data_IF_050163469487
#
_entry.id   IF_050163469487
#
_cell.length_a   1.000
_cell.length_b   1.000
_cell.length_c   1.000
_cell.angle_alpha   90.00
_cell.angle_beta   90.00
_cell.angle_gamma   90.00
#
_symmetry.space_group_name_H-M   'P 1'
#
loop_
_entity.id
_entity.type
_entity.pdbx_description
1 polymer ?
#
# COMPACT_ATOMS: atom_id res chain seq x y z
N UNK A 1 12.16 -65.33 9.97
CA UNK A 1 11.94 -64.74 9.49
C UNK A 1 11.48 -63.17 9.87
N UNK A 2 12.20 -62.62 10.53
CA UNK A 2 12.37 -61.12 10.94
C UNK A 2 12.85 -59.81 10.21
N UNK A 3 13.67 -59.91 9.51
CA UNK A 3 14.27 -58.96 9.56
C UNK A 3 14.00 -58.01 8.34
N UNK A 4 12.54 -58.76 7.53
CA UNK A 4 12.33 -58.00 6.06
C UNK A 4 11.13 -56.57 6.91
N UNK A 5 10.58 -57.02 7.86
CA UNK A 5 9.37 -56.29 7.94
C UNK A 5 9.77 -54.77 9.22
N UNK A 6 11.19 -54.63 9.32
CA UNK A 6 11.74 -53.32 9.78
C UNK A 6 12.46 -52.46 8.85
N UNK A 7 12.85 -53.18 7.46
CA UNK A 7 13.67 -52.20 6.90
C UNK A 7 12.13 -51.65 6.07
N UNK A 8 11.09 -52.23 5.86
CA UNK A 8 10.12 -51.61 5.55
C UNK A 8 9.26 -50.57 6.01
N UNK A 9 9.93 -50.70 7.80
CA UNK A 9 8.99 -49.55 8.30
C UNK A 9 9.29 -47.96 8.45
N UNK A 10 10.94 -48.41 8.22
CA UNK A 10 11.64 -47.43 8.26
C UNK A 10 11.90 -46.47 7.23
N UNK A 11 12.04 -47.49 5.97
CA UNK A 11 11.68 -46.49 4.44
C UNK A 11 10.77 -45.85 4.37
N UNK A 12 9.00 -46.64 5.05
CA UNK A 12 7.82 -45.97 4.91
C UNK A 12 7.89 -44.71 5.88
N UNK A 13 8.92 -44.78 7.07
CA UNK A 13 8.20 -43.42 7.82
C UNK A 13 9.37 -42.18 7.09
N UNK A 14 10.51 -42.64 6.81
CA UNK A 14 11.40 -41.89 6.01
C UNK A 14 10.30 -41.53 4.90
N UNK A 15 9.85 -41.75 4.13
CA UNK A 15 8.94 -41.31 2.67
C UNK A 15 7.98 -40.83 3.53
N UNK A 16 7.29 -40.70 4.57
CA UNK A 16 6.08 -40.38 5.57
C UNK A 16 6.76 -38.42 5.60
N UNK A 17 7.88 -38.52 6.07
CA UNK A 17 8.67 -37.57 6.64
C UNK A 17 8.94 -36.12 5.46
N UNK A 18 9.05 -36.90 4.54
CA UNK A 18 9.84 -36.36 3.49
C UNK A 18 8.54 -35.18 2.90
N UNK A 19 7.42 -36.54 2.72
CA UNK A 19 6.41 -35.94 1.67
C UNK A 19 5.37 -34.94 2.74
N UNK A 20 5.43 -34.81 4.43
CA UNK A 20 5.59 -33.95 5.38
C UNK A 20 5.79 -32.59 4.98
N UNK A 21 7.22 -32.73 4.84
CA UNK A 21 8.12 -31.46 4.54
C UNK A 21 7.83 -30.78 3.63
N UNK A 22 7.37 -31.72 2.50
CA UNK A 22 7.06 -31.05 0.98
C UNK A 22 5.67 -30.11 1.17
N UNK A 23 4.97 -30.84 1.82
CA UNK A 23 3.59 -30.23 1.87
C UNK A 23 3.40 -28.78 2.94
N UNK A 24 4.38 -28.87 4.10
CA UNK A 24 5.05 -28.10 4.60
C UNK A 24 5.32 -26.87 4.19
N UNK A 25 6.17 -27.11 3.63
CA UNK A 25 6.74 -25.97 2.22
C UNK A 25 5.85 -25.34 1.20
N UNK A 26 4.87 -26.23 0.32
CA UNK A 26 4.16 -25.83 -0.43
C UNK A 26 3.21 -24.95 0.48
N UNK A 27 2.76 -25.28 1.35
CA UNK A 27 1.78 -24.48 1.88
C UNK A 27 2.00 -22.87 2.32
N UNK A 28 3.32 -23.06 2.83
CA UNK A 28 4.27 -21.82 3.28
C UNK A 28 4.40 -21.25 2.12
N UNK A 29 5.25 -21.67 0.79
CA UNK A 29 5.20 -20.99 -0.68
C UNK A 29 3.91 -20.46 -0.88
N UNK A 30 2.43 -20.96 -0.83
CA UNK A 30 1.04 -20.86 -1.29
C UNK A 30 0.60 -19.86 -0.44
N UNK A 31 0.80 -19.50 0.91
CA UNK A 31 0.72 -18.80 2.40
C UNK A 31 1.40 -17.20 1.87
N UNK A 32 2.63 -17.48 0.89
CA UNK A 32 3.55 -16.47 0.81
C UNK A 32 2.61 -16.20 -0.24
N UNK A 33 2.56 -16.39 -1.40
CA UNK A 33 2.05 -15.97 -2.43
C UNK A 33 0.66 -15.46 -2.52
N UNK A 34 -0.11 -16.19 -1.84
CA UNK A 34 -1.61 -15.38 -1.38
C UNK A 34 -1.81 -14.21 -0.76
N UNK A 35 -0.74 -13.79 0.27
CA UNK A 35 -0.48 -13.26 0.96
C UNK A 35 0.11 -11.85 -0.39
N UNK A 36 1.39 -11.76 -0.60
CA UNK A 36 1.62 -10.97 -1.79
C UNK A 36 0.52 -10.92 -2.56
N UNK A 37 -0.15 -11.75 -3.28
CA UNK A 37 -1.36 -11.38 -4.02
C UNK A 37 -2.61 -10.40 -3.27
N UNK A 38 -2.59 -10.48 -1.79
CA UNK A 38 -3.35 -9.83 -1.56
C UNK A 38 -3.13 -8.22 -1.11
N UNK A 39 -1.80 -8.20 -1.15
CA UNK A 39 -1.40 -6.22 -1.15
C UNK A 39 -1.20 -6.01 -2.33
N UNK A 40 -0.72 -6.26 -3.39
CA UNK A 40 -0.86 -6.25 -4.62
C UNK A 40 -2.47 -5.22 -5.02
N UNK A 41 -2.31 -3.96 -5.49
CA UNK A 41 -3.41 -3.08 -5.64
C UNK A 41 -3.18 -2.41 -7.25
N UNK A 42 -4.56 -2.60 -8.14
CA UNK A 42 -4.31 -1.96 -9.14
C UNK A 42 -5.39 -0.88 -9.13
N UNK A 43 -5.08 0.15 -9.88
CA UNK A 43 -5.31 1.51 -9.89
C UNK A 43 -6.10 1.47 -11.75
N UNK A 44 -7.06 2.04 -12.26
CA UNK A 44 -6.96 3.01 -13.56
C UNK A 44 -5.59 4.39 -13.18
N UNK A 45 -5.73 4.66 -14.67
CA UNK A 45 -4.38 5.96 -14.52
C UNK A 45 -5.37 7.12 -14.24
N UNK A 46 -6.17 7.10 -14.02
CA UNK A 46 -7.09 8.40 -13.78
C UNK A 46 -8.43 7.88 -12.65
N UNK A 47 -8.21 8.43 -11.32
CA UNK A 47 -9.13 8.46 -10.07
C UNK A 47 -8.89 7.16 -9.30
N UNK A 48 -8.79 7.28 -8.05
CA UNK A 48 -8.26 6.76 -7.02
C UNK A 48 -9.08 5.51 -6.55
N UNK A 49 -9.85 5.18 -7.14
CA UNK A 49 -10.63 4.17 -6.66
C UNK A 49 -9.84 3.00 -7.43
N UNK A 50 -9.89 1.74 -6.14
CA UNK A 50 -9.12 0.33 -6.14
C UNK A 50 -9.61 -0.80 -7.81
N UNK A 51 -9.03 -1.05 -8.55
CA UNK A 51 -9.95 -1.92 -9.47
C UNK A 51 -9.70 -3.26 -8.65
N UNK A 52 -10.81 -3.75 -8.09
CA UNK A 52 -10.82 -5.27 -7.68
C UNK A 52 -10.95 -6.17 -8.73
N UNK A 53 -10.40 -7.47 -8.46
CA UNK A 53 -11.12 -8.59 -9.17
C UNK A 53 -12.14 -8.36 -10.26
N UNK A 54 -12.81 -7.96 -9.52
CA UNK A 54 -14.83 -7.88 -10.19
C UNK A 54 -14.60 -6.67 -11.24
N UNK A 55 -13.71 -5.33 -10.62
CA UNK A 55 -13.86 -4.51 -11.74
C UNK A 55 -13.21 -4.81 -13.02
N UNK A 56 -11.76 -5.25 -12.40
CA UNK A 56 -10.82 -5.77 -13.80
C UNK A 56 -11.49 -6.66 -14.67
N UNK A 57 -12.09 -7.84 -14.11
CA UNK A 57 -12.99 -8.61 -15.05
C UNK A 57 -14.50 -7.60 -16.01
N UNK A 58 -14.87 -6.99 -15.67
CA UNK A 58 -15.86 -5.64 -15.93
C UNK A 58 -15.62 -4.95 -17.11
N UNK A 59 -14.20 -4.08 -16.51
CA UNK A 59 -13.70 -3.35 -17.45
C UNK A 59 -12.81 -3.41 -18.08
N UNK A 60 -12.12 -4.58 -17.98
CA UNK A 60 -10.66 -4.68 -18.71
C UNK A 60 -10.38 -6.80 -19.43
N UNK A 61 -11.74 -6.88 -19.10
CA UNK A 61 -11.62 -8.46 -19.40
C UNK A 61 -10.61 -9.29 -18.99
N UNK A 62 -9.85 -9.01 -17.48
CA UNK A 62 -8.75 -9.42 -16.80
C UNK A 62 -8.92 -9.68 -15.28
N UNK A 63 -8.67 -11.08 -15.00
CA UNK A 63 -8.59 -10.97 -13.73
C UNK A 63 -7.36 -10.66 -12.96
N UNK A 64 -7.50 -10.56 -11.34
CA UNK A 64 -6.61 -9.99 -10.80
C UNK A 64 -5.13 -11.04 -10.67
N UNK A 65 -4.71 -12.22 -10.86
CA UNK A 65 -4.08 -13.25 -11.95
C UNK A 65 -3.55 -12.89 -12.76
N UNK A 66 -4.48 -13.02 -13.72
CA UNK A 66 -3.50 -12.25 -15.27
C UNK A 66 -2.92 -11.01 -15.51
N UNK A 67 -3.86 -9.61 -14.40
CA UNK A 67 -2.84 -8.80 -14.18
C UNK A 67 -1.67 -8.59 -13.60
N UNK A 68 -1.87 -9.38 -12.90
CA UNK A 68 -0.49 -9.46 -11.78
C UNK A 68 0.80 -9.86 -12.84
N UNK A 69 0.46 -11.31 -13.83
CA UNK A 69 1.35 -11.65 -14.60
C UNK A 69 1.82 -10.37 -15.63
N UNK A 70 1.35 -9.12 -15.86
CA UNK A 70 1.76 -7.99 -17.00
C UNK A 70 2.95 -7.84 -16.26
N UNK A 71 3.45 -7.51 -17.69
CA UNK A 71 4.61 -6.23 -17.22
C UNK A 71 4.07 -4.64 -16.85
N UNK A 72 4.79 -3.40 -16.54
CA UNK A 72 4.37 -2.36 -16.02
C UNK A 72 4.07 -1.86 -17.41
N UNK A 73 4.62 -2.07 -18.90
CA UNK A 73 4.34 -2.02 -19.92
C UNK A 73 3.01 -1.82 -20.54
N UNK A 74 2.74 -3.53 -20.38
CA UNK A 74 1.49 -3.92 -20.24
C UNK A 74 1.02 -3.25 -19.69
N UNK A 75 0.48 -2.77 -18.35
CA UNK A 75 0.18 -2.75 -17.77
C UNK A 75 -0.41 -1.14 -18.18
N UNK A 76 0.67 -0.17 -18.28
CA UNK A 76 0.50 0.95 -18.40
C UNK A 76 -0.61 1.46 -20.33
N UNK A 77 -0.38 0.47 -21.08
CA UNK A 77 -0.98 0.29 -22.29
C UNK A 77 -2.13 0.01 -22.18
N UNK A 78 -3.07 -0.63 -20.94
CA UNK A 78 -4.09 -0.56 -20.65
C UNK A 78 -4.53 0.43 -19.71
N UNK A 79 -3.62 1.29 -19.81
CA UNK A 79 -3.99 2.63 -18.73
C UNK A 79 -4.13 1.83 -17.15
N UNK A 80 -3.88 1.23 -16.60
CA UNK A 80 -3.66 0.49 -15.24
C UNK A 80 -2.57 1.07 -14.45
N UNK A 81 -2.48 1.10 -13.33
CA UNK A 81 -1.27 1.40 -12.58
C UNK A 81 -1.49 0.18 -11.43
N UNK A 82 -0.19 -0.50 -11.52
CA UNK A 82 -0.08 -1.44 -10.25
C UNK A 82 0.73 -0.61 -8.90
N UNK A 83 0.33 -0.96 -7.51
CA UNK A 83 0.86 -0.73 -6.36
C UNK A 83 1.63 -2.30 -5.62
N UNK A 84 2.54 -2.10 -5.58
CA UNK A 84 3.53 -3.55 -4.80
C UNK A 84 2.22 -3.47 -2.92
N UNK A 85 2.16 -2.31 -2.83
CA UNK A 85 1.46 -2.56 -1.04
C UNK A 85 0.52 -0.88 -0.83
N UNK A 86 0.41 -1.43 0.15
CA UNK A 86 -1.04 0.11 0.65
C UNK A 86 -0.02 0.95 1.13
N UNK A 87 -0.18 2.34 0.91
CA UNK A 87 0.72 3.31 2.03
C UNK A 87 1.00 2.65 3.46
N UNK A 88 -0.10 2.43 4.20
CA UNK A 88 0.10 1.96 5.22
C UNK A 88 1.27 0.81 5.55
N UNK A 89 1.47 0.01 4.63
CA UNK A 89 2.18 -0.85 4.39
C UNK A 89 3.50 -0.33 4.43
N UNK A 90 3.70 0.61 3.36
CA UNK A 90 4.93 1.19 2.87
C UNK A 90 5.55 1.45 3.92
N UNK A 91 4.55 2.63 5.06
CA UNK A 91 4.89 2.89 6.07
C UNK A 91 5.54 2.38 7.15
N UNK A 92 4.94 1.00 7.28
CA UNK A 92 4.84 0.11 8.72
C UNK A 92 6.30 -1.10 8.36
N UNK A 93 6.54 -1.05 6.74
CA UNK A 93 7.75 -1.74 6.64
C UNK A 93 9.13 -1.29 6.44
N UNK A 94 8.73 0.07 6.55
CA UNK A 94 10.13 1.14 7.03
C UNK A 94 10.49 1.74 8.60
N UNK A 95 9.27 1.40 9.02
CA UNK A 95 8.92 1.92 10.83
C UNK A 95 8.24 1.01 11.32
N UNK A 96 9.21 -0.35 11.43
CA UNK A 96 8.46 -1.96 12.12
C UNK A 96 8.02 -1.41 13.45
N UNK A 97 9.26 -1.05 14.37
CA UNK A 97 8.77 -0.64 15.56
C UNK A 97 8.06 0.28 16.19
N UNK A 98 6.68 1.38 14.72
CA UNK A 98 6.09 2.02 15.14
C UNK A 98 4.51 1.24 14.71
N UNK A 99 4.71 0.15 14.21
CA UNK A 99 3.42 -1.15 14.48
C UNK A 99 2.69 -0.61 16.01
N UNK A 100 1.39 -0.40 16.12
CA UNK A 100 0.56 -0.02 17.00
C UNK A 100 0.89 0.72 18.35
N UNK A 101 1.97 1.76 17.67
CA UNK A 101 2.04 2.48 19.00
C UNK A 101 0.71 3.72 18.57
N UNK A 102 -0.27 3.70 18.48
CA UNK A 102 -1.54 4.64 18.26
C UNK A 102 -1.26 5.81 17.26
N UNK A 103 -1.14 5.29 16.16
CA UNK A 103 -0.66 6.05 14.99
C UNK A 103 -1.47 5.93 13.76
N UNK A 104 -2.25 7.09 13.65
CA UNK A 104 -2.90 7.27 12.03
C UNK A 104 -1.84 7.72 10.78
N UNK A 105 -2.09 6.80 10.14
CA UNK A 105 -1.06 6.93 9.00
C UNK A 105 -1.70 7.83 7.93
N UNK A 106 -0.90 8.75 7.58
CA UNK A 106 -1.56 9.89 6.86
C UNK A 106 -0.70 10.21 5.80
N UNK A 107 -1.22 10.55 4.18
CA UNK A 107 -1.40 10.54 3.27
C UNK A 107 -0.39 12.04 3.03
N UNK A 108 0.78 12.33 3.07
CA UNK A 108 0.87 13.90 2.49
C UNK A 108 0.47 14.48 1.32
N UNK A 109 0.02 13.76 -0.06
CA UNK A 109 -0.60 13.80 -0.92
C UNK A 109 -1.64 12.80 -0.75
N UNK A 110 -2.80 12.95 -0.47
CA UNK A 110 -4.21 12.63 0.04
C UNK A 110 -4.76 11.92 -1.83
N UNK A 111 -5.01 10.28 -1.62
CA UNK A 111 -5.50 9.96 -2.63
C UNK A 111 -6.76 10.51 -3.45
N UNK A 112 -7.34 11.37 -2.76
CA UNK A 112 -8.65 12.47 -3.52
C UNK A 112 -8.14 13.24 -4.03
N UNK A 113 -6.61 13.65 -4.13
CA UNK A 113 -6.52 14.39 -5.54
C UNK A 113 -6.66 14.12 -6.95
N UNK A 114 -6.28 11.92 -7.09
CA UNK A 114 -6.47 11.57 -8.19
C UNK A 114 -7.98 11.57 -8.89
N UNK A 115 -8.88 11.63 -8.10
CA UNK A 115 -9.85 11.63 -8.47
C UNK A 115 -10.54 13.15 -8.71
N UNK A 116 -9.67 14.36 -7.92
CA UNK A 116 -10.22 15.72 -7.79
C UNK A 116 -9.47 16.18 -9.29
N UNK A 117 -8.06 15.75 -9.67
CA UNK A 117 -7.07 16.17 -10.66
C UNK A 117 -6.72 15.25 -11.41
N UNK A 118 -7.59 14.82 -11.99
CA UNK A 118 -7.26 13.61 -12.58
C UNK A 118 -6.18 13.44 -13.74
N UNK A 119 -4.91 12.72 -13.83
CA UNK A 119 -3.73 12.80 -14.16
C UNK A 119 -2.63 13.68 -13.60
N UNK A 120 -3.28 14.43 -12.37
CA UNK A 120 -2.15 15.05 -12.36
C UNK A 120 -1.01 14.57 -11.33
N UNK A 121 -1.41 13.52 -10.77
CA UNK A 121 -0.35 12.41 -9.64
C UNK A 121 -0.99 10.85 -10.06
N UNK A 122 0.43 10.04 -10.09
CA UNK A 122 0.18 8.73 -10.35
C UNK A 122 -0.28 7.78 -9.07
N UNK A 123 -0.76 6.76 -9.27
CA UNK A 123 -0.97 5.82 -7.51
C UNK A 123 -0.15 5.49 -7.01
N UNK A 124 1.51 4.69 -7.84
CA UNK A 124 2.48 5.07 -7.40
C UNK A 124 3.55 5.94 -6.69
N UNK A 125 3.29 7.56 -7.31
CA UNK A 125 3.41 8.13 -6.40
C UNK A 125 2.84 8.18 -5.37
N UNK A 126 1.79 8.64 -5.07
CA UNK A 126 0.84 9.29 -3.62
C UNK A 126 1.55 8.07 -2.87
N UNK A 127 1.51 6.91 -3.25
CA UNK A 127 1.69 5.78 -2.44
C UNK A 127 3.50 5.28 -1.64
N UNK A 128 4.27 6.29 -2.23
CA UNK A 128 5.30 6.17 -1.95
C UNK A 128 6.28 6.43 -0.64
N UNK A 129 7.04 5.46 -0.15
CA UNK A 129 7.58 5.87 1.11
C UNK A 129 7.82 7.22 1.51
N UNK A 130 8.00 7.92 0.33
CA UNK A 130 7.91 9.92 0.98
C UNK A 130 6.86 10.32 1.59
N UNK A 131 5.77 10.01 1.15
CA UNK A 131 4.74 10.78 1.19
C UNK A 131 3.34 10.07 2.40
N UNK A 132 3.62 9.11 2.92
CA UNK A 132 3.17 8.87 4.46
C UNK A 132 3.45 8.78 5.15
N UNK A 133 3.51 9.55 6.63
CA UNK A 133 3.71 9.80 7.77
C UNK A 133 2.81 9.39 8.88
N UNK A 134 3.48 8.86 10.21
CA UNK A 134 2.46 8.53 11.27
C UNK A 134 2.37 10.08 11.90
N UNK A 135 1.23 10.06 12.31
CA UNK A 135 0.65 11.33 13.58
C UNK A 135 0.07 10.26 14.34
N UNK A 136 0.07 11.00 15.90
CA UNK A 136 -0.12 10.28 17.37
C UNK A 136 -1.55 10.41 17.39
N UNK A 137 -2.35 9.59 17.69
CA UNK A 137 -4.02 10.07 17.55
C UNK A 137 -3.99 11.06 18.62
N UNK A 138 -2.60 10.73 19.93
CA UNK A 138 -3.10 11.95 20.61
C UNK A 138 -2.29 13.35 20.34
N UNK A 139 -1.99 13.65 19.00
CA UNK A 139 -1.45 15.03 18.83
C UNK A 139 -2.72 16.19 17.99
N UNK A 140 -3.21 16.68 19.32
CA UNK A 140 -4.05 17.76 19.26
C UNK A 140 -3.44 19.14 18.93
N UNK A 141 -4.32 19.78 18.56
CA UNK A 141 -4.02 21.66 18.57
C UNK A 141 -5.49 22.24 18.80
N UNK A 142 -5.52 23.02 20.04
CA UNK A 142 -7.17 23.72 20.43
C UNK A 142 -8.17 22.62 20.45
N UNK A 143 -7.50 21.40 20.44
CA UNK A 143 -8.62 20.63 20.66
C UNK A 143 -9.57 19.33 19.78
N UNK A 144 -8.65 19.96 18.75
CA UNK A 144 -8.55 19.15 16.82
C UNK A 144 -7.11 18.58 17.18
N UNK A 145 -7.94 17.12 16.34
CA UNK A 145 -6.81 16.12 16.02
C UNK A 145 -6.01 16.66 14.81
N UNK A 146 -4.76 16.74 14.84
CA UNK A 146 -3.81 17.33 13.60
C UNK A 146 -4.03 16.30 12.44
N UNK A 147 -4.25 15.36 12.30
CA UNK A 147 -4.52 14.62 11.60
C UNK A 147 -6.01 15.08 10.80
N UNK A 148 -7.08 15.53 11.61
CA UNK A 148 -8.37 16.63 11.30
C UNK A 148 -8.11 17.68 10.59
N UNK A 149 -7.32 17.99 11.17
CA UNK A 149 -6.97 19.74 10.35
C UNK A 149 -5.88 19.69 9.01
N UNK A 150 -4.98 18.77 9.16
CA UNK A 150 -4.49 18.28 7.91
C UNK A 150 -5.54 18.21 6.70
N UNK A 151 -6.58 17.07 6.97
CA UNK A 151 -7.61 16.57 5.81
C UNK A 151 -8.42 17.80 5.70
N UNK A 152 -9.29 18.63 6.55
CA UNK A 152 -9.93 20.13 6.26
C UNK A 152 -9.17 20.60 5.34
N UNK A 153 -8.11 21.05 5.96
CA UNK A 153 -7.17 21.99 4.98
C UNK A 153 -6.51 21.23 3.34
N UNK A 154 -7.00 20.20 3.12
CA UNK A 154 -6.71 19.37 1.78
C UNK A 154 -8.19 19.65 0.94
N UNK A 155 -9.08 19.40 2.12
CA UNK A 155 -10.97 19.43 1.55
C UNK A 155 -10.82 21.32 1.31
N UNK A 156 -10.65 22.34 2.14
CA UNK A 156 -10.42 23.55 1.46
C UNK A 156 -9.87 23.96 0.17
N UNK A 157 -8.68 23.55 0.34
CA UNK A 157 -7.52 23.41 -0.90
C UNK A 157 -8.50 23.34 -2.21
N UNK A 158 -9.18 21.78 -2.27
CA UNK A 158 -9.56 21.44 -3.41
C UNK A 158 -10.56 22.04 -3.65
N UNK A 159 -11.64 22.59 -2.15
CA UNK A 159 -12.75 23.69 -3.11
C UNK A 159 -12.58 25.27 -3.62
N UNK A 160 -11.37 25.45 -3.46
CA UNK A 160 -11.21 26.60 -3.71
C UNK A 160 -10.13 26.66 -4.92
N UNK A 161 -9.36 25.53 -5.27
CA UNK A 161 -8.68 25.50 -6.32
C UNK A 161 -9.56 24.42 -7.12
N UNK A 162 -10.31 24.54 -8.12
CA UNK A 162 -11.39 24.10 -8.81
C UNK A 162 -9.99 22.91 -10.05
N UNK A 163 -9.54 23.98 -10.46
CA UNK A 163 -8.12 23.66 -11.44
C UNK A 163 -7.03 23.80 -11.21
N UNK A 164 -6.58 22.65 -10.11
CA UNK A 164 -5.11 23.25 -9.39
C UNK A 164 -3.92 22.16 -10.38
N UNK A 165 -2.95 22.92 -10.46
CA UNK A 165 -1.76 23.07 -11.18
C UNK A 165 -0.84 22.03 -10.23
N UNK A 166 0.01 20.72 -10.71
CA UNK A 166 0.70 20.19 -9.73
C UNK A 166 1.55 20.95 -8.62
N UNK A 167 2.42 21.99 -9.24
CA UNK A 167 2.80 23.27 -8.29
C UNK A 167 1.93 23.36 -7.09
N UNK A 168 0.79 23.68 -7.21
CA UNK A 168 0.39 24.73 -6.17
C UNK A 168 -0.57 23.73 -5.16
N UNK A 169 -0.15 21.82 -5.60
CA UNK A 169 -0.97 21.21 -4.56
C UNK A 169 0.65 20.79 -4.18
N UNK A 170 1.63 20.55 -4.32
CA UNK A 170 3.28 20.20 -3.55
C UNK A 170 3.65 20.94 -2.89
N UNK A 171 3.32 22.64 -3.19
CA UNK A 171 3.21 24.08 -2.31
C UNK A 171 2.62 24.10 -1.42
N UNK A 172 1.22 23.04 -1.33
CA UNK A 172 -0.05 23.07 -0.27
C UNK A 172 0.45 21.92 0.51
N UNK A 173 1.29 21.35 0.04
CA UNK A 173 1.75 19.94 0.68
C UNK A 173 2.98 20.28 1.96
N UNK A 174 4.15 21.20 1.02
CA UNK A 174 4.88 21.94 1.89
C UNK A 174 4.44 22.63 2.86
N UNK A 175 3.55 23.76 2.57
CA UNK A 175 2.84 24.10 3.68
C UNK A 175 2.70 23.09 5.14
N UNK A 176 2.11 22.17 4.84
CA UNK A 176 1.25 21.66 5.67
C UNK A 176 2.46 21.08 6.40
N UNK A 177 3.51 20.63 5.83
CA UNK A 177 4.76 19.71 6.49
C UNK A 177 5.03 20.71 7.44
N UNK A 178 5.44 22.21 7.09
CA UNK A 178 5.99 22.96 7.80
C UNK A 178 5.38 23.50 8.96
N UNK A 179 4.19 23.12 9.11
CA UNK A 179 2.74 23.85 10.27
C UNK A 179 2.95 22.59 10.88
N UNK A 180 2.71 21.80 10.54
CA UNK A 180 2.38 20.23 10.91
C UNK A 180 3.69 19.22 11.20
N UNK A 181 4.64 19.26 10.57
CA UNK A 181 5.86 18.13 10.75
C UNK A 181 6.41 18.44 12.21
N UNK A 182 6.26 18.65 12.88
CA UNK A 182 6.97 18.58 14.56
C UNK A 182 5.87 17.29 15.00
N UNK A 183 4.69 17.48 14.51
CA UNK A 183 3.89 15.98 15.08
C UNK A 183 4.38 14.25 14.59
N UNK A 184 4.90 14.84 13.04
CA UNK A 184 4.95 13.29 12.14
C UNK A 184 5.64 12.28 13.20
N UNK A 185 5.90 11.16 13.24
CA UNK A 185 6.60 10.28 13.65
C UNK A 185 6.88 9.38 12.05
N UNK A 186 8.42 9.81 11.76
CA UNK A 186 9.31 10.24 12.61
C UNK A 186 9.26 11.69 11.51
N UNK A 187 9.63 12.51 13.16
CA UNK A 187 9.22 14.40 12.50
C UNK A 187 10.00 15.00 11.42
N UNK A 188 9.00 15.69 10.91
CA UNK A 188 9.82 16.66 9.42
C UNK A 188 10.70 17.92 9.59
N UNK A 189 11.79 17.63 8.90
CA UNK A 189 12.35 18.98 9.19
C UNK A 189 11.79 19.52 7.83
N UNK A 190 12.03 20.87 7.66
CA UNK A 190 11.46 22.41 6.90
C UNK A 190 12.57 21.53 5.70
N UNK A 191 12.34 21.11 4.59
CA UNK A 191 12.35 21.09 3.20
C UNK A 191 12.93 19.41 2.96
N UNK A 192 12.80 18.74 4.14
CA UNK A 192 12.70 17.19 3.42
C UNK A 192 12.03 16.21 2.67
N UNK A 193 10.67 17.38 2.25
CA UNK A 193 9.45 16.68 1.18
C UNK A 193 9.23 18.18 0.55
#
# INVERSE_FOLDING_TARGET
MLKGRQVMKEAAAIGTVEKAGEVVKEAQEKGLGDHIMAMVQFFPERGKEILTDRKLRQEYGLTKKEAMKLSEAELAALRIERIEASYRTVFYTANPHLKGTGLAVHHALPQSLRDKYPGLFKAKEVHALKYPSGIPETAIIDGESVHKLITDSWEQFKKKNTTATRQQVLEHMRKLDEEYGRFFVPPLKKGER
#
